data_IF_163045156199
#
_entry.id   IF_163045156199
#
_cell.length_a   1.000
_cell.length_b   1.000
_cell.length_c   1.000
_cell.angle_alpha   90.00
_cell.angle_beta   90.00
_cell.angle_gamma   90.00
#
_symmetry.space_group_name_H-M   'P 1'
#
loop_
_entity.id
_entity.type
_entity.pdbx_description
1 polymer ?
#
# COMPACT_ATOMS: atom_id res chain seq x y z
N UNK A 1 -10.24 -15.34 15.02
CA UNK A 1 -9.08 -14.88 14.95
C UNK A 1 -7.67 -15.27 16.28
N UNK A 2 -6.58 -16.02 16.36
CA UNK A 2 -5.54 -16.21 16.98
C UNK A 2 -5.29 -14.73 17.78
N UNK A 3 -4.80 -14.49 18.86
CA UNK A 3 -4.42 -12.80 19.58
C UNK A 3 -3.28 -12.21 18.74
N UNK A 4 -2.02 -12.89 18.21
CA UNK A 4 -1.49 -12.17 17.60
C UNK A 4 -1.62 -11.63 16.13
N UNK A 5 -2.69 -12.09 15.58
CA UNK A 5 -3.41 -11.97 14.19
C UNK A 5 -3.76 -10.65 14.53
N UNK A 6 -5.01 -10.06 15.58
CA UNK A 6 -5.34 -8.98 16.18
C UNK A 6 -4.20 -8.48 16.39
N UNK A 7 -3.68 -8.47 17.21
CA UNK A 7 -2.50 -7.49 17.63
C UNK A 7 -1.47 -6.56 16.10
N UNK A 8 -1.29 -7.70 15.30
CA UNK A 8 -1.09 -7.35 14.10
C UNK A 8 -2.07 -6.48 13.48
N UNK A 9 -3.41 -7.13 13.28
CA UNK A 9 -4.13 -6.17 12.68
C UNK A 9 -4.48 -4.74 13.25
N UNK A 10 -4.47 -4.39 14.49
CA UNK A 10 -4.24 -3.54 15.61
C UNK A 10 -2.79 -2.22 14.95
N UNK A 11 -2.03 -3.29 14.88
CA UNK A 11 -1.11 -2.43 14.30
C UNK A 11 -0.94 -1.53 12.77
N UNK A 12 -2.17 -2.78 11.91
CA UNK A 12 -1.92 -1.99 10.67
C UNK A 12 -2.92 -0.61 10.98
N UNK A 13 -4.35 -1.07 11.62
CA UNK A 13 -5.12 0.14 12.07
C UNK A 13 -4.53 1.60 12.33
N UNK A 14 -3.55 1.30 13.54
CA UNK A 14 -3.08 2.69 14.09
C UNK A 14 -2.06 3.48 13.21
N UNK A 15 -1.17 2.83 12.27
CA UNK A 15 -0.25 2.92 11.04
C UNK A 15 -0.90 3.42 9.72
N UNK A 16 -2.44 2.90 9.83
CA UNK A 16 -3.18 3.24 8.45
C UNK A 16 -4.19 3.87 8.31
N UNK A 17 -5.02 3.56 8.63
CA UNK A 17 -6.83 4.14 8.52
C UNK A 17 -7.41 2.73 9.31
N UNK A 18 -8.32 2.95 10.18
CA UNK A 18 -9.33 1.85 11.04
C UNK A 18 -9.97 1.23 9.79
N UNK A 19 -10.41 1.99 9.05
CA UNK A 19 -11.64 1.76 7.48
C UNK A 19 -10.43 0.59 6.32
N UNK A 20 -9.06 0.98 6.40
CA UNK A 20 -8.64 -0.28 6.02
C UNK A 20 -8.32 -1.26 6.59
N UNK A 21 -8.08 -1.63 8.00
CA UNK A 21 -8.20 -2.76 8.83
C UNK A 21 -9.80 -2.99 9.08
N UNK A 22 -10.86 -2.96 8.74
CA UNK A 22 -11.72 -3.48 8.73
C UNK A 22 -12.15 -4.11 7.54
N UNK A 23 -11.59 -3.88 6.21
CA UNK A 23 -11.50 -4.47 4.98
C UNK A 23 -10.89 -5.66 5.63
N UNK A 24 -9.05 -5.21 5.93
CA UNK A 24 -8.82 -6.23 5.59
C UNK A 24 -9.42 -7.89 6.84
N UNK A 25 -10.35 -7.61 7.55
CA UNK A 25 -10.83 -8.61 8.24
C UNK A 25 -11.56 -9.44 7.53
N UNK A 26 -12.68 -8.98 6.79
CA UNK A 26 -13.25 -9.82 5.98
C UNK A 26 -12.09 -10.61 5.28
N UNK A 27 -11.36 -9.78 4.34
CA UNK A 27 -10.44 -10.58 3.44
C UNK A 27 -9.57 -11.38 3.89
N UNK A 28 -9.22 -11.60 5.29
CA UNK A 28 -8.15 -11.69 5.86
C UNK A 28 -9.39 -13.56 6.32
N UNK A 29 -10.22 -13.33 6.92
CA UNK A 29 -11.37 -14.57 6.94
C UNK A 29 -11.32 -15.01 5.76
N UNK A 30 -11.30 -14.69 4.30
CA UNK A 30 -11.28 -15.53 2.84
C UNK A 30 -10.38 -16.16 2.67
N UNK A 31 -9.35 -15.70 3.30
CA UNK A 31 -7.92 -16.12 3.26
C UNK A 31 -7.59 -17.61 4.13
N UNK A 32 -8.13 -17.50 4.86
CA UNK A 32 -8.67 -18.51 6.33
C UNK A 32 -9.43 -19.81 5.73
N UNK A 33 -9.97 -19.39 5.16
CA UNK A 33 -11.31 -20.30 4.78
C UNK A 33 -10.47 -21.35 3.29
N UNK A 34 -9.81 -20.32 2.05
CA UNK A 34 -9.43 -20.66 1.28
C UNK A 34 -7.99 -22.43 1.51
N UNK A 35 -7.56 -21.61 2.73
CA UNK A 35 -6.64 -22.40 3.50
C UNK A 35 -6.93 -23.74 4.38
N UNK A 36 -8.24 -23.97 4.59
CA UNK A 36 -9.21 -24.67 5.35
C UNK A 36 -8.78 -24.25 6.91
N UNK A 37 -8.45 -23.46 7.03
CA UNK A 37 -8.00 -22.31 8.44
C UNK A 37 -9.34 -22.86 9.38
N UNK A 38 -9.15 -22.60 10.49
CA UNK A 38 -10.13 -22.71 11.77
C UNK A 38 -10.08 -21.67 12.32
N UNK A 39 -9.22 -20.32 12.14
CA UNK A 39 -9.22 -19.56 12.69
C UNK A 39 -8.08 -18.64 12.14
N UNK A 40 -8.36 -17.03 12.14
CA UNK A 40 -7.21 -16.51 11.37
C UNK A 40 -6.29 -16.04 12.08
N UNK A 41 -4.77 -16.25 11.43
CA UNK A 41 -3.53 -16.31 11.55
C UNK A 41 -2.87 -15.06 10.81
N UNK A 42 -1.84 -14.89 11.29
CA UNK A 42 -1.28 -13.56 11.18
C UNK A 42 -0.62 -13.85 9.57
N UNK A 43 -0.46 -14.74 9.11
CA UNK A 43 0.14 -15.25 7.86
C UNK A 43 -1.37 -14.99 6.78
N UNK A 44 -2.25 -15.22 7.11
CA UNK A 44 -3.46 -14.44 6.50
C UNK A 44 -3.43 -13.21 6.09
N UNK A 45 -3.39 -12.50 7.17
CA UNK A 45 -3.33 -10.82 7.52
C UNK A 45 -1.99 -10.36 6.61
N UNK A 46 -0.84 -10.89 6.55
CA UNK A 46 0.42 -10.86 5.94
C UNK A 46 0.21 -11.10 4.26
N UNK A 47 -0.97 -11.89 3.98
CA UNK A 47 -1.38 -12.14 2.68
C UNK A 47 -2.03 -11.14 2.44
N UNK A 48 -3.37 -11.04 2.62
CA UNK A 48 -4.21 -9.79 2.45
C UNK A 48 -3.41 -8.50 2.52
N UNK A 49 -2.72 -7.92 3.10
CA UNK A 49 -1.94 -7.20 3.24
C UNK A 49 -0.93 -6.81 1.93
N UNK A 50 -0.56 -7.55 1.42
CA UNK A 50 0.24 -7.79 -0.05
C UNK A 50 -0.35 -7.58 -1.02
N UNK A 51 -1.86 -7.97 -1.17
CA UNK A 51 -3.07 -8.11 -1.91
C UNK A 51 -3.50 -6.89 -2.06
N UNK A 52 -3.85 -5.88 -1.28
CA UNK A 52 -4.47 -4.80 -0.93
C UNK A 52 -3.85 -3.32 0.01
N UNK A 53 -3.59 -3.00 -1.12
CA UNK A 53 -2.75 -1.55 -0.78
C UNK A 53 -2.98 -0.40 -0.22
N UNK A 54 -3.19 0.22 1.04
CA UNK A 54 -3.84 1.06 1.57
C UNK A 54 -3.30 2.64 1.20
N UNK A 55 -4.05 3.61 1.02
CA UNK A 55 -3.86 5.02 0.14
C UNK A 55 -2.52 5.31 0.20
N UNK A 56 -1.47 5.21 1.54
CA UNK A 56 -0.32 5.93 1.53
C UNK A 56 0.70 5.08 0.65
N UNK A 57 0.49 3.60 0.37
CA UNK A 57 1.59 2.54 -0.24
C UNK A 57 1.06 2.78 -1.43
N UNK A 58 -0.47 2.96 -2.10
CA UNK A 58 -1.06 2.83 -3.67
C UNK A 58 -0.63 4.01 -4.22
N UNK A 59 -0.27 5.36 -3.46
CA UNK A 59 0.67 6.95 -3.74
C UNK A 59 1.98 6.81 -4.17
N UNK A 60 2.41 5.36 -3.06
CA UNK A 60 3.94 5.63 -3.87
C UNK A 60 4.09 4.80 -4.81
N UNK A 61 3.66 3.63 -4.92
CA UNK A 61 3.15 2.60 -6.17
C UNK A 61 2.93 3.77 -7.22
N UNK A 62 2.10 5.04 -7.48
CA UNK A 62 1.69 5.74 -8.28
C UNK A 62 3.19 6.31 -8.60
N UNK A 63 4.08 6.85 -7.91
CA UNK A 63 4.80 8.01 -7.90
C UNK A 63 6.16 6.91 -8.70
N UNK A 64 6.78 5.83 -8.37
CA UNK A 64 7.21 4.86 -8.45
C UNK A 64 7.43 4.39 -10.03
N UNK A 65 5.82 4.27 -10.37
CA UNK A 65 5.47 3.41 -12.00
C UNK A 65 5.45 5.06 -12.81
N UNK A 66 5.30 6.25 -12.01
CA UNK A 66 4.46 7.42 -12.69
C UNK A 66 4.75 7.91 -14.15
N UNK A 67 6.11 7.34 -14.88
CA UNK A 67 6.37 7.56 -16.21
C UNK A 67 5.75 6.66 -17.15
N UNK A 68 4.66 5.48 -16.31
CA UNK A 68 3.44 4.75 -17.31
C UNK A 68 2.11 5.13 -17.28
N UNK A 69 1.98 6.35 -16.63
CA UNK A 69 0.78 6.51 -16.75
C UNK A 69 0.71 8.04 -17.61
N UNK A 70 -0.38 8.32 -18.29
CA UNK A 70 -0.99 8.92 -19.33
C UNK A 70 -0.48 10.16 -18.76
N UNK A 71 -0.63 11.03 -17.44
CA UNK A 71 -0.01 12.34 -17.35
C UNK A 71 1.10 12.91 -16.56
N UNK A 72 1.84 11.61 -17.06
CA UNK A 72 3.13 11.73 -16.28
C UNK A 72 4.62 12.41 -16.82
N UNK A 73 3.93 13.74 -17.18
CA UNK A 73 5.15 14.16 -17.57
C UNK A 73 5.92 14.74 -16.15
N UNK A 74 7.47 14.51 -16.63
CA UNK A 74 8.38 14.80 -15.50
C UNK A 74 8.47 16.51 -15.47
N UNK A 75 7.74 16.82 -14.01
CA UNK A 75 7.82 18.21 -13.64
C UNK A 75 9.34 18.59 -13.72
N UNK A 76 9.06 19.45 -14.93
CA UNK A 76 10.42 20.15 -15.77
C UNK A 76 10.64 20.95 -14.19
N UNK A 77 11.97 21.09 -13.47
CA UNK A 77 12.20 22.09 -12.29
C UNK A 77 12.86 22.84 -13.54
N UNK A 78 12.36 23.91 -12.94
CA UNK A 78 13.16 25.35 -13.95
C UNK A 78 14.54 25.78 -13.84
N UNK A 79 15.68 24.29 -13.48
CA UNK A 79 17.03 24.71 -13.48
C UNK A 79 17.97 24.39 -14.53
N UNK A 80 17.20 23.77 -15.86
CA UNK A 80 18.00 23.94 -17.47
C UNK A 80 18.16 25.28 -17.71
N UNK A 81 17.27 26.23 -17.58
CA UNK A 81 17.15 27.50 -18.00
C UNK A 81 18.08 28.23 -17.79
N UNK A 82 18.63 27.91 -16.53
CA UNK A 82 20.48 28.88 -16.06
C UNK A 82 21.73 28.59 -16.63
N UNK A 83 21.60 27.40 -17.28
CA UNK A 83 22.71 26.70 -17.91
C UNK A 83 22.95 27.15 -19.66
N UNK A 84 22.03 27.10 -20.23
CA UNK A 84 21.65 27.29 -21.81
C UNK A 84 22.29 29.44 -21.87
N UNK A 85 21.81 29.86 -20.68
CA UNK A 85 21.53 31.21 -20.71
C UNK A 85 23.38 31.71 -20.01
N UNK A 86 23.98 31.13 -19.62
CA UNK A 86 25.24 31.64 -19.69
C UNK A 86 26.44 31.13 -20.35
N UNK A 87 26.06 30.43 -22.43
CA UNK A 87 26.85 30.21 -23.08
C UNK A 87 26.49 31.24 -24.23
N UNK A 88 26.00 32.58 -24.27
CA UNK A 88 25.49 33.61 -25.04
C UNK A 88 26.50 34.71 -25.08
#
# INVERSE_FOLDING_TARGET
MKEDAKQHLTLIGRDTSLRYAIHLITAAALSCEKRRGKAVEVKDIQRVYRLFLDARRSMQYLVEYQSRYMFSEPIKTHVEEQEDAMQI
#
